data_IF_070006441776
#
_entry.id   IF_070006441776
#
_cell.length_a   1.000
_cell.length_b   1.000
_cell.length_c   1.000
_cell.angle_alpha   90.00
_cell.angle_beta   90.00
_cell.angle_gamma   90.00
#
_symmetry.space_group_name_H-M   'P 1'
#
loop_
_entity.id
_entity.type
_entity.pdbx_description
1 polymer ?
#
# COMPACT_ATOMS: atom_id res chain seq x y z
N UNK A 1 -41.03 -115.54 30.44
CA UNK A 1 -39.97 -114.76 29.45
C UNK A 1 -40.09 -113.08 29.21
N UNK A 2 -38.69 -113.05 29.10
CA UNK A 2 -38.14 -111.76 29.48
C UNK A 2 -38.84 -110.55 28.89
N UNK A 3 -39.56 -109.70 29.96
CA UNK A 3 -39.60 -107.98 29.65
C UNK A 3 -38.15 -107.46 29.73
N UNK A 4 -37.77 -106.54 28.81
CA UNK A 4 -36.87 -105.32 29.17
C UNK A 4 -37.54 -104.27 29.65
N UNK A 5 -37.13 -103.61 30.41
CA UNK A 5 -37.44 -102.18 31.09
C UNK A 5 -36.20 -101.44 30.05
N UNK A 6 -36.43 -100.61 29.50
CA UNK A 6 -35.57 -99.30 29.16
C UNK A 6 -35.96 -98.33 29.87
N UNK A 7 -34.81 -97.54 30.73
CA UNK A 7 -35.22 -96.40 30.73
C UNK A 7 -35.51 -95.11 30.53
N UNK A 8 -36.64 -94.59 31.00
CA UNK A 8 -36.54 -93.51 30.23
C UNK A 8 -35.61 -92.61 30.52
N UNK A 9 -35.00 -91.93 29.49
CA UNK A 9 -34.12 -90.65 29.60
C UNK A 9 -35.23 -89.44 29.95
N UNK A 10 -34.92 -89.31 31.24
CA UNK A 10 -35.28 -87.35 31.63
C UNK A 10 -34.45 -86.52 30.70
N UNK A 11 -35.58 -85.86 29.83
CA UNK A 11 -35.12 -85.11 29.15
C UNK A 11 -35.26 -83.43 29.97
N UNK A 12 -33.88 -83.43 30.73
CA UNK A 12 -34.05 -82.04 31.53
C UNK A 12 -34.42 -80.84 30.43
N UNK A 13 -35.06 -80.16 30.74
CA UNK A 13 -35.85 -79.16 29.90
C UNK A 13 -34.66 -78.06 30.47
N UNK A 14 -33.78 -77.36 29.60
CA UNK A 14 -33.17 -76.65 30.20
C UNK A 14 -33.92 -74.85 29.82
N UNK A 15 -34.46 -74.94 31.20
CA UNK A 15 -35.42 -74.14 31.67
C UNK A 15 -34.28 -72.54 31.60
N UNK A 16 -34.90 -71.77 30.33
CA UNK A 16 -34.12 -70.38 30.49
C UNK A 16 -34.36 -69.65 31.39
N UNK A 17 -33.32 -68.94 32.35
CA UNK A 17 -33.25 -68.33 33.96
C UNK A 17 -34.25 -67.50 33.25
N UNK A 18 -35.48 -67.78 34.60
CA UNK A 18 -36.33 -66.09 34.56
C UNK A 18 -35.79 -64.91 34.15
N UNK A 19 -36.78 -64.18 34.11
CA UNK A 19 -36.44 -62.63 33.51
C UNK A 19 -35.67 -62.29 34.51
N UNK A 20 -34.69 -61.04 34.83
CA UNK A 20 -34.65 -60.13 36.25
C UNK A 20 -35.97 -59.43 36.47
N UNK A 21 -36.54 -59.75 37.64
CA UNK A 21 -37.46 -59.04 38.09
C UNK A 21 -36.85 -57.52 39.15
N UNK A 22 -37.01 -56.61 38.59
CA UNK A 22 -36.59 -55.36 38.85
C UNK A 22 -37.92 -54.51 39.62
N UNK A 23 -37.49 -54.51 41.04
CA UNK A 23 -38.63 -53.06 41.82
C UNK A 23 -38.77 -51.96 41.66
N UNK A 24 -39.91 -51.23 41.44
CA UNK A 24 -40.58 -50.70 40.83
C UNK A 24 -39.19 -49.28 41.15
N UNK A 25 -38.96 -48.88 42.79
CA UNK A 25 -37.67 -48.43 42.96
C UNK A 25 -36.60 -48.28 42.23
N UNK A 26 -36.02 -49.46 41.98
CA UNK A 26 -34.77 -49.48 40.96
C UNK A 26 -35.29 -49.31 39.49
N UNK A 27 -35.74 -49.52 38.66
CA UNK A 27 -37.00 -48.78 37.75
C UNK A 27 -36.87 -47.27 37.72
N UNK A 28 -37.56 -47.03 38.74
CA UNK A 28 -37.70 -45.73 38.96
C UNK A 28 -35.84 -44.82 38.81
N UNK A 29 -35.09 -45.50 39.69
CA UNK A 29 -33.37 -44.77 39.68
C UNK A 29 -32.85 -45.13 38.70
N UNK A 30 -33.15 -46.26 37.75
CA UNK A 30 -32.86 -46.15 36.55
C UNK A 30 -33.15 -45.25 35.41
N UNK A 31 -34.42 -45.21 35.52
CA UNK A 31 -34.68 -44.34 34.66
C UNK A 31 -34.00 -42.71 35.28
N UNK A 32 -34.10 -42.11 36.14
CA UNK A 32 -33.70 -40.99 36.46
C UNK A 32 -32.10 -40.75 36.32
N UNK A 33 -31.33 -41.86 36.48
CA UNK A 33 -30.00 -41.83 36.00
C UNK A 33 -29.84 -41.58 34.58
N UNK A 34 -30.50 -42.61 33.68
CA UNK A 34 -30.29 -42.62 32.73
C UNK A 34 -30.87 -40.89 31.88
N UNK A 35 -31.56 -40.14 32.30
CA UNK A 35 -31.88 -39.12 32.32
C UNK A 35 -31.25 -38.08 32.32
N UNK A 36 -30.67 -38.41 33.56
CA UNK A 36 -29.32 -37.54 34.06
C UNK A 36 -28.34 -37.56 32.91
N UNK A 37 -27.47 -38.76 32.82
CA UNK A 37 -26.72 -39.14 32.02
C UNK A 37 -26.67 -38.54 30.57
N UNK A 38 -28.06 -38.69 30.15
CA UNK A 38 -28.96 -38.59 28.73
C UNK A 38 -28.68 -37.27 28.56
N UNK A 39 -29.41 -36.48 29.62
CA UNK A 39 -29.02 -34.83 29.42
C UNK A 39 -27.28 -33.94 29.46
N UNK A 40 -26.81 -34.53 30.56
CA UNK A 40 -25.61 -34.41 30.27
C UNK A 40 -24.54 -34.26 29.10
N UNK A 41 -25.20 -35.54 28.78
CA UNK A 41 -24.06 -35.83 27.02
C UNK A 41 -24.51 -34.98 26.07
N UNK A 42 -26.21 -34.57 25.96
CA UNK A 42 -26.59 -33.83 24.82
C UNK A 42 -26.72 -32.60 25.17
N UNK A 43 -25.93 -32.19 26.30
CA UNK A 43 -25.69 -30.48 26.62
C UNK A 43 -24.45 -30.33 26.90
N UNK A 44 -23.41 -31.62 26.76
CA UNK A 44 -21.78 -31.48 26.65
C UNK A 44 -21.29 -31.54 24.98
N UNK A 45 -22.30 -32.84 24.39
CA UNK A 45 -22.44 -32.59 22.87
C UNK A 45 -23.28 -31.07 21.98
N UNK A 46 -23.76 -30.62 22.62
CA UNK A 46 -24.37 -29.23 21.96
C UNK A 46 -23.95 -28.38 22.47
N UNK A 47 -22.74 -27.88 23.48
CA UNK A 47 -21.57 -27.32 23.77
C UNK A 47 -20.63 -27.02 22.50
N UNK A 48 -19.97 -28.09 22.74
CA UNK A 48 -18.74 -28.75 21.96
C UNK A 48 -19.42 -28.19 20.44
N UNK A 49 -20.42 -29.04 19.90
CA UNK A 49 -20.71 -28.61 18.34
C UNK A 49 -21.23 -26.74 18.51
N UNK A 50 -21.47 -25.93 19.09
CA UNK A 50 -22.08 -24.58 19.52
C UNK A 50 -20.15 -24.39 19.30
N UNK A 51 -19.27 -24.39 20.04
CA UNK A 51 -17.90 -24.17 19.87
C UNK A 51 -17.33 -24.45 19.18
N UNK A 52 -17.42 -25.37 18.41
CA UNK A 52 -17.03 -25.80 16.71
C UNK A 52 -17.42 -24.77 15.80
N UNK A 53 -19.09 -24.55 16.21
CA UNK A 53 -19.88 -23.62 14.75
C UNK A 53 -19.31 -22.10 14.87
N UNK A 54 -18.71 -21.77 16.49
CA UNK A 54 -18.33 -20.04 16.33
C UNK A 54 -16.73 -20.27 15.54
N UNK A 55 -16.24 -21.18 16.48
CA UNK A 55 -14.48 -21.11 15.65
C UNK A 55 -14.61 -21.25 14.64
N UNK A 56 -15.61 -22.12 13.53
CA UNK A 56 -15.43 -21.94 12.06
C UNK A 56 -16.18 -20.28 11.55
N UNK A 57 -17.09 -19.69 11.89
CA UNK A 57 -17.87 -18.62 11.84
C UNK A 57 -15.90 -17.53 11.88
N UNK A 58 -15.80 -17.64 13.30
CA UNK A 58 -14.76 -16.89 13.55
C UNK A 58 -13.33 -17.05 12.27
N UNK A 59 -13.41 -18.12 11.59
CA UNK A 59 -12.23 -18.51 10.59
C UNK A 59 -12.57 -17.74 9.27
N UNK A 60 -14.00 -17.76 9.38
CA UNK A 60 -14.51 -17.09 7.74
C UNK A 60 -14.40 -15.60 7.84
N UNK A 61 -14.75 -14.81 8.90
CA UNK A 61 -14.70 -13.47 9.46
C UNK A 61 -12.94 -13.17 9.22
N UNK A 62 -12.37 -13.80 9.40
CA UNK A 62 -10.71 -13.40 9.80
C UNK A 62 -10.84 -13.34 8.13
N UNK A 63 -10.80 -14.31 7.62
CA UNK A 63 -10.30 -14.80 6.38
C UNK A 63 -10.62 -13.59 5.33
N UNK A 64 -12.16 -13.50 5.68
CA UNK A 64 -12.84 -11.77 4.45
C UNK A 64 -12.12 -11.21 5.30
N UNK A 65 -11.86 -10.66 6.63
CA UNK A 65 -11.33 -9.44 6.78
C UNK A 65 -9.57 -9.24 5.98
N UNK A 66 -9.19 -10.48 5.80
CA UNK A 66 -7.23 -10.25 5.50
C UNK A 66 -7.98 -9.54 4.07
N UNK A 67 -8.62 -10.45 3.41
CA UNK A 67 -9.42 -9.80 1.99
C UNK A 67 -9.49 -8.61 1.37
N UNK A 68 -10.25 -7.95 2.48
CA UNK A 68 -10.54 -6.45 2.43
C UNK A 68 -9.34 -5.76 3.17
N UNK A 69 -8.75 -6.28 3.96
CA UNK A 69 -7.24 -4.93 4.33
C UNK A 69 -6.56 -5.35 2.88
N UNK A 70 -6.37 -6.64 2.32
CA UNK A 70 -5.61 -6.66 1.14
C UNK A 70 -6.04 -5.71 -0.50
N UNK A 71 -7.55 -5.70 -0.21
CA UNK A 71 -7.85 -5.15 -1.13
C UNK A 71 -7.97 -3.79 -0.79
N UNK A 72 -7.69 -3.42 -0.04
CA UNK A 72 -7.62 -1.87 0.84
C UNK A 72 -6.34 -1.30 0.17
N UNK A 73 -5.31 -1.98 0.64
CA UNK A 73 -3.81 -1.81 0.26
C UNK A 73 -3.61 -1.81 -0.93
N UNK A 74 -4.13 -2.45 -1.79
CA UNK A 74 -4.14 -2.61 -3.22
C UNK A 74 -4.66 -1.02 -4.26
N UNK A 75 -5.97 -1.06 -3.50
CA UNK A 75 -6.46 0.54 -3.52
C UNK A 75 -5.68 1.69 -3.75
N UNK A 76 -5.06 1.78 -1.99
CA UNK A 76 -4.13 3.14 -1.92
C UNK A 76 -2.96 3.18 -2.33
N UNK A 77 -2.41 1.97 -3.24
CA UNK A 77 -1.09 1.53 -4.05
C UNK A 77 -1.45 2.50 -5.17
N UNK A 78 -2.74 1.69 -6.16
CA UNK A 78 -3.36 2.63 -6.92
C UNK A 78 -3.84 3.87 -7.23
N UNK A 79 -4.06 4.23 -6.22
CA UNK A 79 -4.09 5.90 -6.46
C UNK A 79 -3.19 6.59 -6.02
N UNK A 80 -2.43 6.34 -5.41
CA UNK A 80 -1.04 7.02 -4.83
C UNK A 80 -0.51 6.47 -6.30
N UNK A 81 -0.02 5.84 -7.27
CA UNK A 81 0.43 5.99 -8.68
C UNK A 81 -0.60 6.97 -9.89
N UNK A 82 -1.94 6.88 -9.20
CA UNK A 82 -2.45 7.45 -10.15
C UNK A 82 -2.18 9.54 -10.05
N UNK A 83 -2.36 9.77 -8.89
CA UNK A 83 -2.15 10.87 -8.05
C UNK A 83 -0.57 11.54 -9.02
N UNK A 84 0.41 10.84 -8.70
CA UNK A 84 1.71 11.06 -9.08
C UNK A 84 1.90 10.76 -10.77
N UNK A 85 1.16 10.20 -11.44
CA UNK A 85 1.20 10.10 -12.85
C UNK A 85 0.26 11.80 -13.08
N UNK A 86 -0.58 11.96 -12.58
CA UNK A 86 -1.43 13.56 -12.62
C UNK A 86 -0.68 14.25 -12.00
N UNK A 87 0.11 14.52 -11.31
CA UNK A 87 0.91 15.52 -10.68
C UNK A 87 2.05 15.98 -11.70
N UNK A 88 2.45 14.36 -12.46
CA UNK A 88 3.60 15.04 -13.68
C UNK A 88 3.08 15.37 -14.31
N UNK A 89 1.97 15.05 -14.89
CA UNK A 89 0.88 15.58 -16.22
C UNK A 89 0.96 16.69 -16.23
N UNK A 90 0.38 17.40 -15.04
CA UNK A 90 0.01 18.61 -14.85
C UNK A 90 1.64 19.89 -14.84
N UNK A 91 2.44 18.97 -14.19
CA UNK A 91 3.92 19.75 -14.01
C UNK A 91 4.81 19.59 -15.22
N UNK A 92 4.44 18.49 -16.19
CA UNK A 92 4.86 18.67 -17.00
C UNK A 92 4.28 20.24 -18.58
N UNK A 93 3.13 20.66 -18.49
CA UNK A 93 2.29 21.11 -18.98
C UNK A 93 2.45 22.37 -18.61
N UNK A 94 2.52 22.82 -17.24
CA UNK A 94 1.95 24.00 -16.83
C UNK A 94 3.45 25.01 -16.46
N UNK A 95 4.48 23.79 -16.08
CA UNK A 95 5.81 24.43 -15.49
C UNK A 95 5.95 25.29 -17.42
N UNK A 96 6.51 25.04 -18.26
CA UNK A 96 6.79 25.93 -19.25
C UNK A 96 5.73 27.32 -19.62
N UNK A 97 4.75 26.70 -19.21
CA UNK A 97 3.69 27.67 -19.89
C UNK A 97 4.41 29.20 -18.59
N UNK A 98 4.36 28.53 -17.00
CA UNK A 98 4.99 29.54 -15.99
C UNK A 98 5.93 30.21 -16.61
N UNK A 99 7.12 29.60 -17.10
CA UNK A 99 8.17 30.12 -17.50
C UNK A 99 8.19 30.79 -18.89
N UNK A 100 7.51 30.62 -19.49
CA UNK A 100 7.05 32.38 -20.52
C UNK A 100 6.53 33.31 -19.50
N UNK A 101 5.69 33.05 -18.73
CA UNK A 101 4.85 34.08 -18.40
C UNK A 101 5.42 35.15 -17.19
N UNK A 102 6.73 34.17 -16.56
CA UNK A 102 7.03 35.05 -15.24
C UNK A 102 8.59 34.68 -14.99
N UNK A 103 9.42 34.31 -16.35
CA UNK A 103 10.90 33.81 -16.29
C UNK A 103 11.37 35.63 -16.10
N UNK A 104 11.18 36.12 -17.10
CA UNK A 104 11.21 37.39 -16.97
C UNK A 104 11.45 38.13 -15.18
N UNK A 105 10.98 37.94 -14.72
CA UNK A 105 10.40 38.67 -13.52
C UNK A 105 11.09 37.59 -12.42
N UNK A 106 11.78 36.65 -12.71
CA UNK A 106 12.07 35.95 -11.97
C UNK A 106 13.43 36.27 -12.26
N UNK A 107 14.17 35.98 -13.04
CA UNK A 107 15.18 36.68 -13.46
C UNK A 107 15.46 38.47 -13.21
N UNK A 108 14.76 39.00 -13.05
CA UNK A 108 15.18 40.14 -12.52
C UNK A 108 15.72 40.10 -10.95
N UNK A 109 14.38 39.29 -10.12
CA UNK A 109 14.48 38.83 -8.63
C UNK A 109 15.93 38.04 -8.11
N UNK A 110 16.49 37.48 -9.69
CA UNK A 110 17.67 36.64 -9.13
C UNK A 110 19.01 37.84 -9.18
N UNK A 111 18.77 38.78 -10.01
CA UNK A 111 20.16 40.10 -10.48
C UNK A 111 19.78 40.66 -9.36
N UNK A 112 18.97 41.00 -8.28
CA UNK A 112 18.52 41.94 -7.41
C UNK A 112 19.00 41.33 -6.18
N UNK A 113 18.55 39.92 -5.86
CA UNK A 113 19.17 39.27 -5.32
C UNK A 113 21.33 39.01 -4.80
N UNK A 114 21.60 38.38 -6.15
CA UNK A 114 23.09 38.42 -6.45
C UNK A 114 23.71 40.04 -6.30
N UNK A 115 23.02 41.01 -6.40
CA UNK A 115 23.43 42.54 -6.16
C UNK A 115 23.56 42.66 -4.26
N UNK A 116 22.65 42.14 -3.75
CA UNK A 116 22.41 42.18 -2.41
C UNK A 116 23.48 41.40 -1.79
N UNK A 117 23.49 40.39 -2.12
CA UNK A 117 24.56 39.26 -1.61
C UNK A 117 26.33 39.61 -1.99
N UNK A 118 26.21 40.45 -3.04
CA UNK A 118 27.76 41.02 -3.32
C UNK A 118 27.81 42.65 -3.57
N UNK A 119 28.28 43.05 -2.12
CA UNK A 119 27.84 44.50 -2.04
C UNK A 119 29.37 44.67 -2.65
N UNK A 120 29.90 45.64 -3.66
CA UNK A 120 31.58 46.06 -3.82
C UNK A 120 31.78 45.09 -5.31
N UNK A 121 31.34 44.63 -5.97
CA UNK A 121 31.45 44.17 -6.92
C UNK A 121 31.19 45.25 -8.57
N UNK A 122 32.21 45.24 -9.10
CA UNK A 122 32.37 46.35 -9.97
C UNK A 122 31.62 46.14 -11.37
N UNK A 123 32.12 45.19 -11.62
CA UNK A 123 31.16 44.65 -13.30
C UNK A 123 30.63 43.35 -12.98
N UNK A 124 28.95 43.22 -13.44
CA UNK A 124 28.49 41.82 -13.59
C UNK A 124 27.77 41.82 -15.17
N UNK A 125 28.49 40.82 -15.67
CA UNK A 125 27.72 40.26 -16.85
C UNK A 125 26.64 39.55 -16.44
N UNK A 126 25.54 39.73 -17.16
CA UNK A 126 24.37 38.79 -17.15
C UNK A 126 23.98 38.38 -18.45
N UNK A 127 24.47 37.01 -19.15
CA UNK A 127 23.58 36.46 -20.04
C UNK A 127 22.28 36.03 -20.21
N UNK A 128 21.26 36.07 -20.90
CA UNK A 128 20.23 35.81 -20.93
C UNK A 128 19.57 35.05 -22.55
N UNK A 129 18.75 34.34 -23.11
CA UNK A 129 18.80 34.15 -23.94
C UNK A 129 18.01 35.22 -24.97
N UNK A 130 18.93 35.50 -26.23
CA UNK A 130 18.51 36.44 -27.36
C UNK A 130 17.02 37.03 -27.38
N UNK A 131 16.39 36.40 -27.50
CA UNK A 131 14.54 36.84 -27.18
C UNK A 131 14.57 37.41 -25.45
N UNK A 132 14.55 37.18 -24.91
CA UNK A 132 14.39 37.38 -23.68
C UNK A 132 15.78 39.06 -23.33
N UNK A 133 16.27 39.34 -23.76
CA UNK A 133 17.39 40.18 -23.75
C UNK A 133 16.74 41.58 -23.42
N UNK A 134 15.95 42.16 -24.74
CA UNK A 134 15.16 43.52 -24.61
C UNK A 134 14.70 43.24 -23.50
N UNK A 135 13.71 42.66 -23.14
CA UNK A 135 12.59 43.03 -21.94
C UNK A 135 13.89 42.89 -20.45
N UNK A 136 14.91 42.03 -20.22
CA UNK A 136 15.55 42.22 -18.96
C UNK A 136 17.00 43.40 -18.82
N UNK A 137 17.25 43.93 -20.48
CA UNK A 137 17.78 45.13 -19.96
C UNK A 137 17.02 46.23 -20.14
N UNK A 138 15.75 46.37 -20.39
CA UNK A 138 14.64 47.63 -20.21
C UNK A 138 14.63 47.37 -18.48
N UNK A 139 14.65 45.97 -17.82
CA UNK A 139 13.80 45.81 -16.30
C UNK A 139 15.22 46.50 -15.88
N UNK A 140 16.79 46.01 -15.81
CA UNK A 140 17.81 45.90 -15.32
C UNK A 140 17.95 47.30 -15.13
N UNK A 141 17.66 48.29 -16.53
CA UNK A 141 17.47 50.15 -16.61
C UNK A 141 17.07 50.42 -15.24
N UNK A 142 15.86 50.19 -14.76
CA UNK A 142 14.80 50.55 -13.94
C UNK A 142 14.80 49.70 -12.45
N UNK A 143 16.26 49.19 -11.97
CA UNK A 143 16.62 48.90 -11.02
C UNK A 143 17.41 49.91 -10.06
N UNK A 144 16.92 50.02 -8.74
CA UNK A 144 17.41 51.15 -8.06
C UNK A 144 17.91 49.91 -6.43
N UNK A 145 19.17 50.35 -6.38
CA UNK A 145 20.64 50.81 -6.93
C UNK A 145 20.70 50.09 -8.41
N UNK A 146 21.37 50.87 -9.13
CA UNK A 146 21.95 50.14 -10.48
C UNK A 146 23.23 50.07 -10.35
N UNK A 147 23.87 49.04 -10.40
CA UNK A 147 25.55 48.79 -10.18
C UNK A 147 26.06 49.54 -11.93
N UNK A 148 27.11 50.09 -11.56
CA UNK A 148 27.80 51.06 -12.44
C UNK A 148 27.85 50.25 -14.01
N UNK A 149 28.21 49.18 -13.52
CA UNK A 149 29.09 48.01 -14.93
C UNK A 149 28.13 46.91 -14.55
N UNK A 150 26.44 46.83 -14.79
CA UNK A 150 25.85 45.91 -15.62
C UNK A 150 25.58 45.66 -17.17
N UNK A 151 25.63 44.85 -17.46
CA UNK A 151 26.07 44.63 -18.95
C UNK A 151 25.46 42.91 -19.42
N UNK A 152 24.10 43.12 -19.45
CA UNK A 152 23.65 42.13 -20.92
C UNK A 152 24.06 42.00 -21.63
N UNK A 153 24.11 40.47 -21.82
CA UNK A 153 24.67 39.49 -22.99
C UNK A 153 23.68 38.42 -23.41
N UNK A 154 23.52 37.98 -25.13
CA UNK A 154 22.59 37.14 -25.53
C UNK A 154 23.61 36.07 -25.40
N UNK A 155 22.98 34.57 -25.04
CA UNK A 155 23.34 33.01 -24.90
C UNK A 155 22.17 32.32 -25.16
N UNK A 156 22.30 32.10 -26.42
CA UNK A 156 21.49 31.09 -27.24
C UNK A 156 21.76 29.90 -26.63
N UNK A 157 22.28 29.12 -25.83
CA UNK A 157 22.78 28.22 -25.28
C UNK A 157 21.85 27.99 -24.41
N UNK A 158 21.62 29.10 -23.18
CA UNK A 158 20.38 29.15 -22.14
C UNK A 158 18.82 28.88 -22.96
N UNK A 159 18.36 27.87 -22.07
CA UNK A 159 16.69 27.56 -22.01
C UNK A 159 15.74 29.02 -21.40
N UNK A 160 14.64 28.67 -22.15
CA UNK A 160 13.70 29.93 -21.60
C UNK A 160 13.81 30.07 -19.90
N UNK A 161 13.70 31.72 -19.70
CA UNK A 161 13.95 32.20 -18.37
C UNK A 161 15.11 31.52 -17.53
N UNK A 162 16.43 30.87 -18.12
CA UNK A 162 17.47 30.85 -17.95
C UNK A 162 18.26 31.88 -17.48
N UNK A 163 19.03 32.36 -16.75
CA UNK A 163 19.90 33.28 -16.87
C UNK A 163 21.46 32.63 -15.81
N UNK A 164 22.58 33.52 -16.43
CA UNK A 164 23.77 33.11 -16.47
C UNK A 164 24.51 34.57 -15.81
N UNK A 165 24.93 34.99 -14.50
CA UNK A 165 25.80 35.61 -14.03
C UNK A 165 27.33 35.53 -14.38
N UNK A 166 28.13 36.53 -14.14
CA UNK A 166 29.52 36.06 -14.34
C UNK A 166 30.08 37.37 -13.96
N UNK A 167 30.69 37.63 -12.52
CA UNK A 167 31.49 38.62 -11.99
C UNK A 167 33.72 38.61 -11.68
N UNK A 168 33.73 38.77 -11.88
CA UNK A 168 35.46 38.81 -11.32
C UNK A 168 35.83 37.17 -10.31
N UNK A 169 35.49 37.24 -9.66
CA UNK A 169 35.73 36.56 -9.00
C UNK A 169 34.85 35.06 -8.99
N UNK A 170 33.83 34.62 -9.48
CA UNK A 170 32.85 33.78 -9.47
C UNK A 170 31.71 33.79 -10.36
N UNK A 171 30.52 33.19 -10.19
CA UNK A 171 29.43 33.41 -10.88
C UNK A 171 28.23 32.47 -10.57
N UNK A 172 26.96 32.62 -10.95
CA UNK A 172 25.73 31.67 -10.75
C UNK A 172 25.12 31.78 -12.13
N UNK A 173 24.32 30.26 -11.96
CA UNK A 173 23.59 30.00 -12.97
C UNK A 173 22.40 29.44 -12.09
N UNK A 174 21.29 29.81 -12.95
CA UNK A 174 19.95 29.48 -12.63
C UNK A 174 19.31 29.18 -14.39
N UNK A 175 18.89 27.61 -13.95
CA UNK A 175 18.13 27.11 -15.18
C UNK A 175 17.10 26.23 -14.89
N UNK A 176 15.75 27.02 -14.76
CA UNK A 176 14.46 26.71 -14.16
C UNK A 176 14.07 25.30 -14.61
N UNK A 177 14.51 25.03 -16.63
CA UNK A 177 13.59 24.30 -17.55
C UNK A 177 15.07 23.12 -17.14
N UNK A 178 15.93 23.06 -16.91
CA UNK A 178 16.49 21.80 -16.11
C UNK A 178 16.32 21.18 -15.04
N UNK A 179 16.41 22.12 -13.86
CA UNK A 179 15.28 21.95 -13.03
C UNK A 179 13.99 21.39 -12.75
N UNK A 180 13.21 21.87 -13.87
CA UNK A 180 12.16 20.86 -14.08
C UNK A 180 12.18 20.03 -14.68
N UNK A 181 13.31 19.37 -15.55
CA UNK A 181 13.56 18.41 -15.82
C UNK A 181 13.94 17.22 -15.01
N UNK A 182 14.96 17.99 -14.17
CA UNK A 182 15.07 16.78 -13.05
C UNK A 182 14.42 16.51 -12.24
N UNK A 183 13.07 17.26 -11.73
CA UNK A 183 12.41 17.12 -10.71
C UNK A 183 10.95 16.30 -11.75
N UNK A 184 10.84 16.66 -12.95
CA UNK A 184 10.35 15.28 -13.46
C UNK A 184 11.02 14.07 -13.63
N UNK A 185 12.19 13.73 -13.60
CA UNK A 185 12.89 12.34 -13.63
C UNK A 185 12.71 11.69 -12.54
N UNK A 186 12.47 12.71 -11.23
CA UNK A 186 12.53 11.84 -9.97
C UNK A 186 11.23 11.12 -9.96
N UNK A 187 10.19 11.97 -10.09
CA UNK A 187 8.69 11.76 -10.37
C UNK A 187 8.96 10.73 -11.06
N UNK A 188 9.19 10.38 -12.15
CA UNK A 188 9.35 8.89 -13.05
C UNK A 188 9.57 7.71 -12.29
N UNK A 189 11.02 8.53 -11.73
CA UNK A 189 11.61 7.30 -11.10
C UNK A 189 10.82 6.83 -10.18
N UNK A 190 10.48 7.15 -8.94
CA UNK A 190 9.63 7.18 -8.23
C UNK A 190 8.71 6.82 -8.47
N UNK A 191 7.45 6.60 -9.28
CA UNK A 191 6.63 5.86 -10.01
C UNK A 191 6.98 4.72 -10.21
N UNK A 192 8.18 4.16 -11.29
CA UNK A 192 8.73 3.04 -11.67
C UNK A 192 9.43 2.49 -10.39
N UNK A 193 9.64 2.98 -9.10
CA UNK A 193 9.85 1.86 -8.31
C UNK A 193 8.76 1.14 -7.50
N UNK A 194 7.62 2.43 -7.30
CA UNK A 194 6.28 2.26 -7.01
C UNK A 194 5.79 1.01 -8.05
N UNK A 195 5.75 1.05 -9.35
CA UNK A 195 5.83 0.20 -9.92
C UNK A 195 6.09 -1.72 -9.89
N UNK A 196 7.55 -1.57 -9.75
CA UNK A 196 7.99 -2.85 -9.33
C UNK A 196 7.81 -3.21 -7.87
N UNK A 197 8.10 -2.23 -7.25
CA UNK A 197 7.12 -2.96 -5.68
C UNK A 197 5.85 -3.76 -5.40
N UNK A 198 4.59 -3.07 -6.28
CA UNK A 198 3.66 -4.02 -6.47
C UNK A 198 4.08 -5.36 -7.60
N UNK A 199 4.63 -4.74 -8.42
CA UNK A 199 4.51 -6.49 -8.86
C UNK A 199 5.34 -7.84 -8.28
N UNK A 200 6.38 -6.98 -7.47
CA UNK A 200 7.02 -7.84 -6.71
C UNK A 200 6.44 -8.76 -5.68
N UNK A 201 5.47 -7.88 -4.84
CA UNK A 201 4.35 -8.53 -3.89
C UNK A 201 3.27 -9.13 -4.43
N UNK A 202 2.75 -8.78 -5.87
CA UNK A 202 1.65 -10.08 -6.30
C UNK A 202 2.86 -11.66 -6.66
N UNK A 203 3.74 -10.98 -7.32
CA UNK A 203 4.68 -12.47 -7.40
C UNK A 203 4.61 -13.47 -6.05
N UNK A 204 4.95 -12.54 -5.18
CA UNK A 204 5.30 -13.80 -3.67
C UNK A 204 4.00 -13.86 -3.17
N UNK A 205 2.98 -13.61 -3.41
CA UNK A 205 1.61 -13.58 -3.15
C UNK A 205 1.18 -15.03 -4.26
N UNK A 206 1.29 -15.01 -5.19
CA UNK A 206 1.15 -15.86 -6.43
C UNK A 206 1.83 -17.16 -6.00
N UNK A 207 3.17 -17.07 -5.77
CA UNK A 207 4.02 -17.96 -5.40
C UNK A 207 3.74 -18.82 -3.85
N UNK A 208 2.71 -17.85 -2.88
CA UNK A 208 2.25 -18.71 -1.93
C UNK A 208 0.81 -19.49 -1.75
N UNK A 209 -0.05 -18.98 -2.67
CA UNK A 209 -1.20 -19.69 -2.51
C UNK A 209 -0.88 -21.17 -3.60
N UNK A 210 0.52 -21.47 -4.64
CA UNK A 210 0.92 -22.65 -5.41
C UNK A 210 1.26 -23.68 -4.33
N UNK A 211 1.86 -22.83 -3.55
CA UNK A 211 2.83 -23.82 -2.47
C UNK A 211 1.97 -24.35 -1.61
N UNK A 212 0.76 -24.86 -1.10
CA UNK A 212 -0.25 -25.12 -0.01
C UNK A 212 -0.81 -26.57 -0.02
N UNK A 213 -0.68 -27.08 -1.41
CA UNK A 213 -1.76 -28.65 -1.97
C UNK A 213 -0.50 -29.35 -2.19
N UNK A 214 0.61 -29.63 -1.28
CA UNK A 214 1.23 -30.75 -1.64
C UNK A 214 1.65 -31.53 -0.03
N UNK A 215 0.86 -31.46 0.50
CA UNK A 215 0.91 -32.61 2.01
C UNK A 215 -0.25 -32.67 2.34
N UNK A 216 -1.00 -34.15 1.73
CA UNK A 216 -1.81 -34.80 2.28
C UNK A 216 -0.81 -36.60 2.46
#
# INVERSE_FOLDING_TARGET
>A
MHSFDEPEEDEEEDLEPPPPTFSEEELAQARQQGYDEGFKKASEESAASREQYIAEQLKIVAASYNEIYRAEADRIDKFEREVLRLSLSIFQKSFPVFLEHYGAEEIENIIRKAFELHEGVNEIVVAVRSEDKDDIEARMALMTPRPEHLVCEADDSLSAGAVKMRWKDGGAILDPAAMGEKIADILIKTLASAEENTQNQEDINEGIVDGGDEHE
#
